data_IF_405531887656
#
_entry.id   IF_405531887656
#
_cell.length_a   1.000
_cell.length_b   1.000
_cell.length_c   1.000
_cell.angle_alpha   90.00
_cell.angle_beta   90.00
_cell.angle_gamma   90.00
#
_symmetry.space_group_name_H-M   'P 1'
#
loop_
_entity.id
_entity.type
_entity.pdbx_description
1 polymer ?
#
# COMPACT_ATOMS: atom_id res chain seq x y z
N UNK A 1 -11.34 -4.84 5.16
CA UNK A 1 -10.88 -2.99 5.11
C UNK A 1 -9.56 -3.25 5.00
N UNK A 2 -9.04 -2.28 4.15
CA UNK A 2 -7.56 -2.04 3.41
C UNK A 2 -7.10 -0.77 4.16
N UNK A 3 -5.94 -0.50 4.59
CA UNK A 3 -5.47 1.29 4.85
C UNK A 3 -4.32 1.24 4.21
N UNK A 4 -4.49 2.62 3.32
CA UNK A 4 -3.20 3.08 2.56
C UNK A 4 -2.38 3.95 3.60
N UNK A 5 -1.12 3.44 4.12
CA UNK A 5 -0.23 4.26 4.54
C UNK A 5 1.09 4.98 3.80
N UNK A 6 1.39 6.33 4.53
CA UNK A 6 2.49 6.37 3.70
C UNK A 6 3.66 6.39 4.94
N UNK A 7 4.80 6.20 4.40
CA UNK A 7 5.71 6.39 5.66
C UNK A 7 6.48 7.78 4.99
N UNK A 8 6.73 8.31 6.34
CA UNK A 8 7.44 9.79 6.07
C UNK A 8 8.43 9.50 6.92
N UNK A 9 9.82 9.87 6.50
CA UNK A 9 11.32 10.02 7.39
C UNK A 9 10.86 10.90 8.59
N UNK A 10 11.19 10.16 9.87
CA UNK A 10 10.61 11.18 11.14
C UNK A 10 9.86 11.43 12.21
N UNK A 11 8.40 10.82 11.22
CA UNK A 11 7.24 10.82 12.04
C UNK A 11 6.22 9.37 11.52
N UNK A 12 7.21 8.16 10.80
CA UNK A 12 6.50 6.84 10.56
C UNK A 12 5.59 6.89 9.68
N UNK A 13 4.17 5.84 9.73
CA UNK A 13 3.01 5.53 8.80
C UNK A 13 2.28 6.85 9.04
N UNK A 14 1.51 7.68 8.23
CA UNK A 14 0.96 8.31 8.13
C UNK A 14 -0.41 7.63 7.27
N UNK A 15 -2.02 7.43 7.78
CA UNK A 15 -3.12 7.11 7.14
C UNK A 15 -3.50 8.29 5.89
N UNK A 16 -3.42 7.60 5.03
CA UNK A 16 -4.07 8.26 3.48
C UNK A 16 -5.57 8.43 3.43
N UNK A 17 -5.64 7.08 2.94
CA UNK A 17 -6.93 6.29 3.06
C UNK A 17 -7.33 5.02 4.37
N UNK A 18 -8.82 4.41 4.01
CA UNK A 18 -9.48 3.66 4.43
C UNK A 18 -10.43 3.16 4.22
N UNK A 19 -10.49 2.19 3.76
CA UNK A 19 -12.30 1.67 2.62
C UNK A 19 -12.18 0.15 2.51
N UNK A 20 -12.94 -0.23 2.23
CA UNK A 20 -13.34 -1.88 1.79
C UNK A 20 -13.81 -1.83 0.20
N UNK A 21 -12.48 -2.27 -0.53
CA UNK A 21 -12.44 -3.08 -1.64
C UNK A 21 -13.63 -3.40 -2.14
N UNK A 22 -14.79 -4.25 -1.32
CA UNK A 22 -16.14 -4.79 -1.48
C UNK A 22 -17.22 -3.91 -1.98
N UNK A 23 -17.24 -2.54 -1.82
CA UNK A 23 -17.92 -1.38 -1.19
C UNK A 23 -17.12 -0.85 -2.90
N UNK A 24 -18.28 -0.59 -3.93
CA UNK A 24 -17.74 -0.13 -5.10
C UNK A 24 -17.33 1.71 -4.89
N UNK A 25 -17.81 2.44 -4.28
CA UNK A 25 -17.36 4.08 -4.09
C UNK A 25 -16.06 4.59 -3.19
N UNK A 26 -15.91 2.91 -2.15
CA UNK A 26 -15.18 2.73 -1.48
C UNK A 26 -13.74 2.25 -2.16
N UNK A 27 -13.98 1.41 -3.07
CA UNK A 27 -12.62 0.62 -4.14
C UNK A 27 -12.33 1.68 -5.27
N UNK A 28 -13.45 2.82 -5.58
CA UNK A 28 -13.11 4.05 -6.43
C UNK A 28 -12.17 4.76 -5.74
N UNK A 29 -12.59 5.22 -4.48
CA UNK A 29 -11.71 6.36 -3.67
C UNK A 29 -10.40 5.57 -3.39
N UNK A 30 -10.24 4.24 -3.03
CA UNK A 30 -8.57 3.19 -2.83
C UNK A 30 -8.14 3.16 -4.07
N UNK A 31 -8.38 3.37 -4.81
CA UNK A 31 -8.07 3.33 -6.44
C UNK A 31 -7.12 4.78 -7.11
N UNK A 32 -8.06 5.40 -6.75
CA UNK A 32 -7.82 6.93 -6.58
C UNK A 32 -6.49 7.19 -6.04
N UNK A 33 -6.30 7.05 -4.93
CA UNK A 33 -5.42 7.38 -4.32
C UNK A 33 -4.28 6.82 -4.11
N UNK A 34 -4.29 5.32 -4.80
CA UNK A 34 -2.93 4.30 -5.16
C UNK A 34 -2.52 4.84 -6.07
N UNK A 35 -3.42 5.54 -7.23
CA UNK A 35 -2.60 6.04 -8.55
C UNK A 35 -2.06 7.62 -8.12
N UNK A 36 -2.44 8.39 -7.22
CA UNK A 36 -2.04 9.30 -7.09
C UNK A 36 -0.62 9.55 -6.15
N UNK A 37 -0.81 8.11 -5.39
CA UNK A 37 0.79 8.20 -4.85
C UNK A 37 1.82 7.63 -5.77
N UNK A 38 1.62 6.66 -6.60
CA UNK A 38 2.20 6.21 -8.06
C UNK A 38 3.08 7.78 -8.45
N UNK A 39 1.87 8.48 -8.79
CA UNK A 39 2.11 9.98 -9.76
C UNK A 39 2.86 10.28 -9.61
N UNK A 40 2.96 10.83 -7.70
CA UNK A 40 3.75 11.63 -6.90
C UNK A 40 5.25 11.02 -6.94
N UNK A 41 4.95 9.71 -7.69
CA UNK A 41 6.38 8.98 -7.51
C UNK A 41 7.09 7.90 -6.21
N UNK A 42 5.83 8.00 -5.61
CA UNK A 42 6.21 6.55 -4.82
C UNK A 42 6.48 4.91 -4.86
N UNK A 43 6.60 4.52 -4.53
CA UNK A 43 6.68 2.79 -4.23
C UNK A 43 5.51 2.59 -3.70
N UNK A 44 4.53 1.14 -4.09
CA UNK A 44 3.79 0.66 -2.73
C UNK A 44 4.62 -0.56 -2.80
N UNK A 45 4.15 -1.15 -1.03
CA UNK A 45 4.56 -2.76 -1.58
C UNK A 45 3.24 -3.09 -0.12
N UNK A 46 2.80 -4.34 -0.12
CA UNK A 46 2.13 -5.06 0.26
C UNK A 46 2.91 -5.79 1.51
N UNK A 47 2.28 -5.67 3.06
CA UNK A 47 3.10 -6.69 3.52
C UNK A 47 2.67 -7.95 3.62
N UNK A 48 3.11 -9.14 3.25
CA UNK A 48 2.97 -10.67 3.21
C UNK A 48 3.23 -11.11 4.67
N UNK A 49 2.03 -12.03 4.87
CA UNK A 49 2.57 -12.91 5.91
C UNK A 49 2.73 -14.33 5.28
N UNK A 50 4.20 -14.69 5.46
CA UNK A 50 4.20 -16.26 5.09
C UNK A 50 3.96 -17.50 6.65
N UNK A 51 2.71 -18.10 6.13
CA UNK A 51 2.74 -19.34 7.12
C UNK A 51 3.71 -20.08 7.09
N UNK A 52 4.66 -19.82 8.22
CA UNK A 52 5.80 -20.39 8.78
C UNK A 52 7.47 -20.56 8.77
N UNK A 53 7.37 -19.22 8.03
CA UNK A 53 8.92 -18.47 8.02
C UNK A 53 8.83 -17.39 9.25
N UNK A 54 7.90 -16.95 9.60
CA UNK A 54 8.36 -16.13 11.10
C UNK A 54 8.91 -14.79 10.10
N UNK A 55 9.04 -14.69 9.00
CA UNK A 55 9.97 -13.25 8.29
C UNK A 55 8.76 -12.60 7.62
N UNK A 56 9.01 -11.03 8.05
CA UNK A 56 7.84 -10.06 7.35
C UNK A 56 8.38 -9.93 5.85
N UNK A 57 7.81 -10.45 4.83
CA UNK A 57 8.00 -9.95 3.80
C UNK A 57 7.07 -8.77 3.00
N UNK A 58 7.10 -8.45 2.31
CA UNK A 58 6.82 -7.30 1.41
C UNK A 58 6.98 -7.55 -0.07
N UNK A 59 5.63 -8.03 -0.69
CA UNK A 59 5.28 -7.92 -2.14
C UNK A 59 5.30 -6.42 -2.58
N UNK A 60 6.46 -5.87 -3.66
CA UNK A 60 6.17 -4.68 -4.19
C UNK A 60 5.23 -4.57 -5.75
N UNK A 61 4.32 -3.53 -5.59
CA UNK A 61 2.87 -3.73 -6.18
C UNK A 61 3.04 -2.19 -7.12
N UNK A 62 2.96 -2.64 -8.74
CA UNK A 62 2.38 -1.24 -9.67
C UNK A 62 1.24 -0.91 -10.24
N UNK A 63 0.55 -1.64 -9.71
CA UNK A 63 -0.61 -1.19 -10.00
C UNK A 63 -1.92 -2.20 -8.86
N UNK A 64 -2.81 -1.19 -8.86
CA UNK A 64 -3.75 -1.90 -7.40
C UNK A 64 -4.56 -3.04 -7.84
N UNK A 65 -4.58 -3.48 -9.00
CA UNK A 65 -4.80 -4.98 -9.16
C UNK A 65 -4.01 -6.01 -8.48
N UNK A 66 -2.67 -5.55 -8.74
CA UNK A 66 -1.94 -6.73 -7.70
C UNK A 66 -1.68 -6.93 -6.42
N UNK A 67 -2.79 -5.74 -5.98
CA UNK A 67 -3.24 -5.91 -4.54
C UNK A 67 -3.92 -7.30 -3.76
N UNK A 68 -3.28 -8.01 -3.15
CA UNK A 68 -3.99 -9.15 -2.75
C UNK A 68 -5.46 -8.72 -1.84
N UNK A 69 -6.29 -9.92 -2.25
CA UNK A 69 -8.46 -9.78 -1.71
C UNK A 69 -7.74 -9.70 -0.36
N UNK A 70 -6.81 -10.24 0.47
CA UNK A 70 -6.49 -10.37 2.01
C UNK A 70 -5.80 -9.25 2.78
N UNK A 71 -5.15 -8.74 1.89
CA UNK A 71 -4.49 -7.27 2.07
C UNK A 71 -4.60 -6.59 3.34
N UNK A 72 -4.32 -6.51 4.42
CA UNK A 72 -4.92 -5.12 5.45
C UNK A 72 -4.34 -4.27 4.91
N UNK A 73 -3.26 -3.30 4.31
CA UNK A 73 -2.84 -2.70 4.25
C UNK A 73 -1.59 -2.63 3.09
N UNK A 74 -1.61 -0.93 2.65
CA UNK A 74 -0.49 -1.08 1.50
C UNK A 74 0.33 0.28 2.08
N UNK A 75 1.31 -0.08 1.82
CA UNK A 75 3.02 1.05 2.08
C UNK A 75 3.08 1.53 0.85
N UNK A 76 3.39 2.77 1.15
CA UNK A 76 3.91 3.96 0.45
C UNK A 76 4.96 4.39 1.24
N UNK A 77 6.26 4.46 -0.28
CA UNK A 77 7.62 5.21 0.44
C UNK A 77 8.18 5.87 -0.35
N UNK A 78 8.99 6.51 -0.20
CA UNK A 78 9.85 7.44 -1.51
C UNK A 78 10.81 6.10 -2.07
N UNK A 79 10.79 6.54 -3.33
CA UNK A 79 12.03 5.28 -4.10
C UNK A 79 13.12 6.63 -3.06
N UNK A 80 14.10 5.35 -3.10
CA UNK A 80 15.33 5.48 -2.41
C UNK A 80 16.06 6.31 -3.71
N UNK A 81 16.51 7.61 -3.74
CA UNK A 81 17.62 8.39 -4.65
C UNK A 81 19.10 7.44 -4.43
N UNK A 82 19.26 6.40 -5.06
CA UNK A 82 20.33 5.91 -5.51
C UNK A 82 20.96 4.59 -4.64
N UNK A 83 21.33 3.46 -5.02
CA UNK A 83 22.49 2.90 -4.87
C UNK A 83 24.19 3.58 -5.62
#
# INVERSE_FOLDING_TARGET
MIKFLRMKPGHGEILLTEGDRRVREEEENLVAEFRRQLDEGMWAAVPVENPGSGRREAQMVRDYSEIPPDAERVIFFPRAAGG
#
